data_IF_077525806285
#
_entry.id   IF_077525806285
#
_cell.length_a   1.000
_cell.length_b   1.000
_cell.length_c   1.000
_cell.angle_alpha   90.00
_cell.angle_beta   90.00
_cell.angle_gamma   90.00
#
_symmetry.space_group_name_H-M   'P 1'
#
loop_
_entity.id
_entity.type
_entity.pdbx_description
1 polymer ?
#
# COMPACT_ATOMS: atom_id res chain seq x y z
N UNK A 1 -2.75 -10.81 32.98
CA UNK A 1 -1.37 -10.59 31.71
C UNK A 1 -2.12 -9.45 30.34
N UNK A 2 -1.56 -8.62 30.35
CA UNK A 2 -2.50 -7.72 29.01
C UNK A 2 -1.57 -8.08 27.61
N UNK A 3 -1.54 -8.95 27.37
CA UNK A 3 -0.87 -9.33 25.57
C UNK A 3 -1.55 -8.61 24.80
N UNK A 4 -1.11 -7.24 24.65
CA UNK A 4 -1.52 -6.83 23.15
C UNK A 4 -1.41 -7.79 22.17
N UNK A 5 -2.13 -8.25 21.76
CA UNK A 5 -1.49 -8.55 20.32
C UNK A 5 -1.78 -7.53 19.19
N UNK A 6 -0.05 -7.53 19.33
CA UNK A 6 0.26 -6.08 17.98
C UNK A 6 -0.68 -6.27 16.40
N UNK A 7 -1.52 -5.73 16.08
CA UNK A 7 -1.89 -5.62 14.89
C UNK A 7 -1.45 -6.94 13.71
N UNK A 8 -1.78 -7.23 13.48
CA UNK A 8 -1.34 -8.94 12.21
C UNK A 8 -0.10 -8.33 11.08
N UNK A 9 -0.40 -6.74 11.19
CA UNK A 9 0.86 -5.62 10.21
C UNK A 9 1.09 -4.26 10.88
N UNK A 10 2.30 -4.84 11.58
CA UNK A 10 2.93 -3.40 12.55
C UNK A 10 3.75 -2.43 11.70
N UNK A 11 3.84 -2.80 10.61
CA UNK A 11 4.28 -1.19 9.47
C UNK A 11 3.08 -0.33 9.19
N UNK A 12 3.07 0.98 9.00
CA UNK A 12 2.43 1.95 8.91
C UNK A 12 2.81 3.02 8.44
N UNK A 13 2.41 3.24 7.15
CA UNK A 13 3.55 4.36 6.09
C UNK A 13 2.46 5.70 6.86
N UNK A 14 2.76 6.68 7.43
CA UNK A 14 2.60 7.69 8.18
C UNK A 14 2.11 8.67 7.22
N UNK A 15 3.21 9.09 6.17
CA UNK A 15 3.37 10.38 5.19
C UNK A 15 4.10 10.25 4.09
N UNK A 16 3.83 11.00 2.95
CA UNK A 16 4.64 10.58 1.50
C UNK A 16 5.13 11.66 1.40
N UNK A 17 6.51 11.83 0.66
CA UNK A 17 8.06 12.75 1.33
C UNK A 17 8.23 12.61 -0.35
N UNK A 18 9.06 14.18 -0.76
CA UNK A 18 9.81 14.02 -1.48
C UNK A 18 11.44 14.05 -1.20
N UNK A 19 12.09 13.30 -1.68
CA UNK A 19 13.45 13.07 -1.07
C UNK A 19 14.63 14.30 -1.90
N UNK A 20 15.83 14.70 -1.46
CA UNK A 20 16.29 15.31 -2.00
C UNK A 20 16.77 15.02 -4.00
N UNK A 21 16.78 13.92 -4.02
CA UNK A 21 16.43 13.60 -5.46
C UNK A 21 15.61 13.81 -6.01
N UNK A 22 14.41 14.39 -6.05
CA UNK A 22 13.05 14.15 -6.29
C UNK A 22 12.09 12.82 -6.36
N UNK A 23 12.58 11.89 -5.54
CA UNK A 23 11.76 10.77 -5.78
C UNK A 23 11.10 11.05 -4.21
N UNK A 24 10.04 10.32 -4.74
CA UNK A 24 8.77 10.20 -3.78
C UNK A 24 9.10 8.84 -2.66
N UNK A 25 8.84 8.94 -1.61
CA UNK A 25 9.50 7.92 -0.62
C UNK A 25 8.21 8.28 0.61
N UNK A 26 7.96 7.07 0.75
CA UNK A 26 7.12 7.20 2.34
C UNK A 26 7.20 6.98 3.38
N UNK A 27 6.87 7.69 4.35
CA UNK A 27 7.71 7.68 6.06
C UNK A 27 7.00 6.24 6.93
N UNK A 28 7.60 5.78 8.09
CA UNK A 28 6.81 4.97 8.64
C UNK A 28 8.17 5.41 10.16
N UNK A 29 7.68 4.87 11.07
CA UNK A 29 7.93 5.04 12.96
C UNK A 29 8.26 6.78 13.29
N UNK A 30 7.25 7.50 12.87
CA UNK A 30 7.25 8.84 13.16
C UNK A 30 7.94 9.74 12.36
N UNK A 31 8.35 8.89 10.81
CA UNK A 31 9.19 10.00 10.16
C UNK A 31 11.30 9.98 9.90
N UNK A 32 11.00 8.62 11.14
CA UNK A 32 12.78 8.40 11.04
C UNK A 32 13.23 7.12 10.24
N UNK A 33 11.86 6.68 9.53
CA UNK A 33 12.10 5.27 8.38
C UNK A 33 11.88 6.10 7.22
N UNK A 34 12.02 6.07 5.84
CA UNK A 34 11.47 5.73 4.62
C UNK A 34 12.04 4.52 3.94
N UNK A 35 10.58 4.70 3.01
CA UNK A 35 10.90 3.48 2.28
C UNK A 35 10.58 4.45 0.54
N UNK A 36 11.15 4.11 -0.74
CA UNK A 36 10.70 4.49 -1.91
C UNK A 36 9.59 4.21 -2.27
N UNK A 37 8.58 4.87 -2.66
CA UNK A 37 6.90 4.82 -2.61
C UNK A 37 7.02 4.60 -4.22
N UNK A 38 6.69 3.03 -4.80
CA UNK A 38 6.65 2.53 -5.65
C UNK A 38 4.72 2.43 -6.18
N UNK A 39 4.49 3.27 -6.84
CA UNK A 39 2.74 3.34 -7.11
C UNK A 39 2.21 1.87 -7.71
N UNK A 40 3.22 0.75 -8.29
CA UNK A 40 2.68 -0.25 -9.18
C UNK A 40 2.96 -1.73 -7.77
N UNK A 41 3.10 -1.31 -6.92
CA UNK A 41 3.00 -1.98 -5.67
C UNK A 41 1.66 -1.74 -4.76
N UNK A 42 0.92 -0.82 -4.84
CA UNK A 42 -0.28 -0.78 -4.11
C UNK A 42 -1.25 -1.12 -4.69
N UNK A 43 -2.08 -2.05 -3.27
CA UNK A 43 -2.52 -3.06 -3.14
C UNK A 43 -3.68 -2.62 -2.23
N UNK A 44 -5.09 -2.91 -2.67
CA UNK A 44 -6.02 -2.73 -1.68
C UNK A 44 -6.70 -4.50 -1.08
N UNK A 45 -7.00 -3.83 0.35
CA UNK A 45 -8.29 -4.79 0.97
C UNK A 45 -9.58 -5.08 0.33
N UNK A 46 -9.81 -5.81 -0.25
CA UNK A 46 -11.68 -6.03 -0.69
C UNK A 46 -12.45 -5.80 0.45
N UNK A 47 -12.28 -6.50 1.32
CA UNK A 47 -12.89 -7.03 3.09
C UNK A 47 -12.71 -5.54 3.63
N UNK A 48 -11.82 -4.69 3.48
CA UNK A 48 -11.49 -3.86 4.95
C UNK A 48 -11.39 -1.92 3.88
N UNK A 49 -11.11 -2.53 2.86
CA UNK A 49 -10.82 -0.98 1.98
C UNK A 49 -9.79 -0.39 2.15
N UNK A 50 -8.84 -1.19 2.82
CA UNK A 50 -7.54 -0.37 3.23
C UNK A 50 -6.68 -0.65 2.39
N UNK A 51 -5.69 0.44 2.01
CA UNK A 51 -4.83 0.21 1.04
C UNK A 51 -3.53 -0.13 1.35
N UNK A 52 -2.43 -0.82 1.24
CA UNK A 52 -1.29 -1.35 1.66
C UNK A 52 -0.41 -1.05 0.06
N UNK A 53 1.36 -1.21 0.72
CA UNK A 53 2.20 -0.74 0.00
C UNK A 53 3.16 -2.06 0.28
N UNK A 54 3.97 -2.62 -1.10
CA UNK A 54 4.92 -3.28 -0.49
C UNK A 54 6.18 -2.69 0.25
N UNK A 55 6.81 -3.38 0.88
CA UNK A 55 7.81 -3.54 1.75
C UNK A 55 9.17 -3.64 1.17
N UNK A 56 9.77 -3.38 0.84
CA UNK A 56 11.32 -4.15 0.30
C UNK A 56 12.17 -3.95 1.29
N UNK A 57 12.21 -5.02 1.63
CA UNK A 57 13.40 -4.67 2.72
C UNK A 57 14.72 -5.80 2.72
N UNK A 58 15.85 -5.95 3.15
CA UNK A 58 16.75 -6.93 2.98
C UNK A 58 16.42 -8.48 3.61
N UNK A 59 15.18 -8.61 4.58
CA UNK A 59 14.47 -9.38 5.11
C UNK A 59 13.14 -10.09 4.31
N UNK A 60 12.53 -8.94 3.64
CA UNK A 60 11.01 -9.07 3.42
C UNK A 60 10.85 -9.20 2.02
N UNK A 61 10.60 -10.12 1.08
CA UNK A 61 10.55 -10.52 -0.22
C UNK A 61 8.91 -9.79 -0.25
N UNK A 62 8.85 -8.38 -1.37
CA UNK A 62 7.88 -8.11 -1.90
C UNK A 62 7.18 -9.05 -2.62
N UNK A 63 5.52 -8.57 -2.37
CA UNK A 63 4.23 -9.83 -2.72
C UNK A 63 4.15 -10.79 -1.82
N UNK A 64 4.57 -10.85 -0.47
CA UNK A 64 4.32 -11.71 0.34
C UNK A 64 3.27 -11.02 1.41
N UNK A 65 2.71 -11.50 2.02
CA UNK A 65 1.91 -11.07 2.70
C UNK A 65 2.52 -10.38 4.39
N UNK A 66 3.48 -10.62 4.63
CA UNK A 66 4.42 -10.28 5.83
C UNK A 66 5.75 -8.78 4.81
N UNK A 67 5.53 -8.46 3.25
CA UNK A 67 6.11 -7.92 2.58
C UNK A 67 5.28 -6.68 2.13
N UNK A 68 4.08 -6.10 3.05
CA UNK A 68 3.05 -5.09 2.84
C UNK A 68 2.83 -4.37 4.36
N UNK A 69 3.00 -3.28 4.05
CA UNK A 69 2.41 -1.88 4.84
C UNK A 69 1.17 -1.76 5.01
N UNK A 70 0.77 -1.23 6.04
CA UNK A 70 -0.59 -0.11 6.09
C UNK A 70 -0.30 1.02 5.41
N UNK A 71 -1.38 1.70 5.14
CA UNK A 71 -1.08 3.30 4.71
C UNK A 71 -1.92 3.55 5.20
N UNK A 72 -1.64 4.89 6.43
CA UNK A 72 -2.27 5.14 7.06
C UNK A 72 -3.94 6.16 6.93
N UNK A 73 -4.79 6.13 6.79
CA UNK A 73 -6.21 6.66 6.38
C UNK A 73 -6.03 7.78 5.29
N UNK A 74 -5.57 8.55 6.39
CA UNK A 74 -5.05 10.05 5.84
C UNK A 74 -4.56 10.49 4.50
N UNK A 75 -3.16 9.61 4.22
CA UNK A 75 -2.56 9.38 3.38
C UNK A 75 -3.36 8.57 2.48
N UNK A 76 -4.05 7.65 2.36
CA UNK A 76 -4.83 6.29 1.75
C UNK A 76 -5.47 7.29 1.20
N UNK A 77 -6.13 8.70 1.86
CA UNK A 77 -7.45 9.39 1.39
C UNK A 77 -6.68 10.03 -0.25
N UNK A 78 -5.78 10.80 0.34
CA UNK A 78 -4.91 11.81 -0.47
C UNK A 78 -4.21 10.45 -2.17
N UNK A 79 -3.60 9.92 -1.65
CA UNK A 79 -3.63 8.13 -2.71
C UNK A 79 -4.75 8.26 -3.78
N UNK A 80 -6.18 7.82 -2.45
CA UNK A 80 -7.01 7.70 -3.45
C UNK A 80 -8.01 8.87 -4.28
N UNK A 81 -7.39 10.00 -4.10
CA UNK A 81 -8.16 11.08 -5.08
C UNK A 81 -7.40 10.77 -6.47
N UNK A 82 -6.31 10.00 -6.59
CA UNK A 82 -5.87 9.48 -7.88
C UNK A 82 -5.98 8.42 -7.96
N UNK A 83 -6.90 7.73 -7.55
CA UNK A 83 -7.54 6.15 -7.72
C UNK A 83 -8.65 6.38 -8.62
N UNK A 84 -8.47 5.61 -9.25
CA UNK A 84 -10.05 5.06 -9.92
C UNK A 84 -9.90 3.51 -9.97
N UNK A 85 -10.98 3.01 -8.64
CA UNK A 85 -11.38 1.41 -8.58
C UNK A 85 -12.65 1.62 -9.34
N UNK A 86 -12.54 0.52 -10.22
CA UNK A 86 -13.91 0.05 -11.04
C UNK A 86 -14.56 -1.43 -10.31
N UNK A 87 -15.73 -1.25 -10.64
CA UNK A 87 -16.36 -2.57 -10.41
C UNK A 87 -15.47 -4.18 -10.69
N UNK A 88 -15.64 -5.04 -9.24
CA UNK A 88 -14.86 -6.12 -9.67
C UNK A 88 -15.89 -7.67 -9.57
N UNK A 89 -15.52 -8.54 -9.83
CA UNK A 89 -16.48 -9.40 -9.75
C UNK A 89 -16.69 -10.12 -8.41
N UNK A 90 -17.80 -10.57 -8.12
CA UNK A 90 -17.82 -11.20 -7.04
C UNK A 90 -17.04 -12.53 -5.80
N UNK A 91 -16.91 -13.44 -7.58
CA UNK A 91 -16.24 -14.76 -7.85
C UNK A 91 -15.03 -14.43 -8.14
N UNK A 92 -14.04 -14.95 -7.37
CA UNK A 92 -12.16 -14.36 -7.98
C UNK A 92 -11.33 -15.49 -7.18
N UNK A 93 -11.21 -16.43 -7.53
CA UNK A 93 -10.40 -17.66 -6.94
C UNK A 93 -9.01 -17.04 -7.19
N UNK A 94 -8.67 -16.14 -7.29
CA UNK A 94 -7.35 -15.39 -6.94
C UNK A 94 -7.41 -14.18 -6.88
N UNK A 95 -7.55 -13.56 -5.02
CA UNK A 95 -7.67 -12.15 -5.44
C UNK A 95 -6.47 -11.05 -5.20
N UNK A 96 -5.15 -11.51 -5.39
CA UNK A 96 -4.06 -10.83 -5.07
C UNK A 96 -3.83 -10.38 -6.62
N UNK A 97 -3.94 -11.60 -7.75
CA UNK A 97 -3.95 -11.15 -9.26
C UNK A 97 -5.41 -10.25 -9.76
N UNK A 98 -6.30 -10.03 -9.09
CA UNK A 98 -7.18 -8.75 -9.45
C UNK A 98 -6.56 -7.42 -9.66
N UNK A 99 -6.92 -7.21 -10.72
CA UNK A 99 -6.94 -6.09 -10.75
C UNK A 99 -8.41 -4.57 -10.73
N UNK A 100 -8.36 -3.98 -9.42
CA UNK A 100 -9.26 -3.63 -9.07
C UNK A 100 -9.54 -1.97 -9.62
N UNK A 101 -8.37 -1.49 -10.22
CA UNK A 101 -8.23 -0.22 -10.42
C UNK A 101 -6.76 0.57 -11.37
N UNK A 102 -7.34 1.75 -11.75
CA UNK A 102 -6.11 2.41 -12.30
C UNK A 102 -5.66 3.47 -11.06
N UNK A 103 -4.16 3.28 -10.36
CA UNK A 103 -3.69 4.65 -10.33
C UNK A 103 -3.30 5.62 -11.27
N UNK A 104 -3.45 6.80 -11.33
CA UNK A 104 -3.08 8.15 -11.94
C UNK A 104 -1.74 8.80 -11.30
N UNK A 105 -0.79 8.11 -11.67
CA UNK A 105 0.48 9.48 -10.57
C UNK A 105 1.77 9.96 -11.89
N UNK A 106 2.38 11.46 -11.43
CA UNK A 106 2.79 12.10 -12.18
C UNK A 106 2.90 11.51 -13.84
N UNK A 107 1.47 11.44 -14.54
CA UNK A 107 1.13 11.23 -15.59
C UNK A 107 1.38 10.21 -16.12
N UNK A 108 1.52 8.94 -14.95
CA UNK A 108 1.74 7.59 -15.17
C UNK A 108 0.10 6.80 -14.62
N UNK A 109 0.37 5.26 -15.57
CA UNK A 109 -0.71 4.82 -14.80
C UNK A 109 -0.42 3.45 -14.19
N UNK A 110 -1.16 2.83 -13.37
CA UNK A 110 -0.21 1.85 -12.52
C UNK A 110 -1.63 1.30 -12.23
N UNK A 111 -1.66 -0.31 -12.57
CA UNK A 111 -2.82 -1.42 -11.86
C UNK A 111 -2.46 -1.24 -10.61
N UNK A 112 -4.00 -1.42 -10.06
CA UNK A 112 -4.41 -1.13 -8.84
C UNK A 112 -4.33 -3.04 -8.27
N UNK A 113 -3.69 -4.11 -7.90
CA UNK A 113 -4.30 -5.27 -7.25
C UNK A 113 -5.05 -5.23 -5.98
N UNK A 114 -5.48 -6.20 -5.68
CA UNK A 114 -6.64 -6.32 -4.56
C UNK A 114 -5.46 -7.62 -3.71
N UNK A 115 -5.61 -7.02 -2.55
CA UNK A 115 -5.07 -8.06 -1.58
C UNK A 115 -5.87 -8.65 -0.02
N UNK A 116 -5.86 -10.06 0.07
CA UNK A 116 -6.39 -10.49 1.49
C UNK A 116 -5.22 -11.28 2.71
#
# INVERSE_FOLDING_TARGET
>A
MNFIKCADRPFVFEDLRRDDSGKWALMLGGGELTVPFSPETLRISLSTGRLYHDVKTKHITPGTPEGVALVKSQLAVELGRHMDVHDFPNDVEDVNALVIGEFKWENEHYAIHAIE
#
